data_IF_718211836033
#
_entry.id   IF_718211836033
#
_cell.length_a   1.000
_cell.length_b   1.000
_cell.length_c   1.000
_cell.angle_alpha   90.00
_cell.angle_beta   90.00
_cell.angle_gamma   90.00
#
_symmetry.space_group_name_H-M   'P 1'
#
loop_
_entity.id
_entity.type
_entity.pdbx_description
1 polymer ?
#
# COMPACT_ATOMS: atom_id res chain seq x y z
N UNK A 1 12.49 26.27 36.22
CA UNK A 1 10.92 25.63 36.12
C UNK A 1 9.82 26.25 35.90
N UNK A 2 8.81 26.24 34.52
CA UNK A 2 7.63 26.80 34.55
C UNK A 2 6.86 27.02 35.95
N UNK A 3 6.24 27.68 36.27
CA UNK A 3 5.85 27.71 38.10
C UNK A 3 4.36 27.98 37.67
N UNK A 4 3.77 26.80 37.79
CA UNK A 4 2.12 26.69 37.33
C UNK A 4 1.47 27.88 38.48
N UNK A 5 0.79 29.05 38.11
CA UNK A 5 0.25 30.15 39.00
C UNK A 5 -1.45 29.75 38.67
N UNK A 6 -2.12 29.71 39.39
CA UNK A 6 -3.35 29.93 39.47
C UNK A 6 -3.33 31.44 40.17
N UNK A 7 -3.90 32.02 38.92
CA UNK A 7 -4.08 33.71 38.70
C UNK A 7 -5.31 34.05 38.76
N UNK A 8 -6.29 34.67 39.03
CA UNK A 8 -7.66 35.72 38.95
C UNK A 8 -7.06 35.85 37.23
N UNK A 9 -8.36 35.37 36.83
CA UNK A 9 -8.81 35.88 35.13
C UNK A 9 -9.06 37.46 35.28
N UNK A 10 -8.57 38.60 34.59
CA UNK A 10 -9.09 39.28 34.60
C UNK A 10 -10.06 39.60 33.68
N UNK A 11 -11.16 39.97 33.74
CA UNK A 11 -12.56 39.96 33.47
C UNK A 11 -13.18 40.70 32.04
N UNK A 12 -12.03 39.96 31.20
CA UNK A 12 -12.09 40.83 29.51
C UNK A 12 -11.58 39.15 28.69
N UNK A 13 -11.34 38.46 29.54
CA UNK A 13 -11.01 36.98 28.84
C UNK A 13 -11.87 36.35 27.84
N UNK A 14 -12.54 36.21 26.70
CA UNK A 14 -13.26 35.76 26.01
C UNK A 14 -13.59 34.46 26.98
N UNK A 15 -14.74 33.45 27.04
CA UNK A 15 -14.25 31.91 27.46
C UNK A 15 -14.52 31.38 26.35
N UNK A 16 -14.09 31.39 25.29
CA UNK A 16 -13.68 30.77 24.17
C UNK A 16 -12.26 31.18 23.41
N UNK A 17 -11.29 31.16 24.17
CA UNK A 17 -10.08 31.60 23.31
C UNK A 17 -9.65 30.38 23.29
N UNK A 18 -8.76 29.88 22.49
CA UNK A 18 -8.14 28.58 22.04
C UNK A 18 -6.84 28.35 22.96
N UNK A 19 -6.03 29.97 22.37
CA UNK A 19 -4.72 29.83 23.22
C UNK A 19 -4.70 31.04 23.01
N UNK A 20 -3.93 31.82 24.54
CA UNK A 20 -3.64 33.06 24.44
C UNK A 20 -1.97 33.21 25.11
N UNK A 21 -1.29 33.82 24.19
CA UNK A 21 0.11 34.17 24.69
C UNK A 21 0.22 35.61 25.03
N UNK A 22 1.13 35.84 26.23
CA UNK A 22 1.22 37.61 26.58
C UNK A 22 3.13 37.44 26.83
N UNK A 23 3.48 38.27 26.41
CA UNK A 23 5.42 38.66 26.47
C UNK A 23 5.67 39.89 27.19
N UNK A 24 6.02 39.91 27.55
CA UNK A 24 6.61 41.37 28.74
C UNK A 24 8.15 41.22 28.32
N UNK A 25 8.60 42.38 28.25
CA UNK A 25 10.10 42.50 28.56
C UNK A 25 9.82 43.13 30.25
N UNK A 26 10.77 42.86 31.25
CA UNK A 26 10.30 43.24 32.23
C UNK A 26 12.12 43.73 32.92
N UNK A 27 12.40 44.54 33.18
CA UNK A 27 13.91 45.04 33.78
C UNK A 27 13.73 44.72 35.24
N UNK A 28 14.32 44.06 35.73
CA UNK A 28 14.78 43.89 37.32
C UNK A 28 15.69 45.48 37.91
N UNK A 29 14.77 46.24 38.41
CA UNK A 29 15.79 47.37 39.31
C UNK A 29 16.00 46.93 40.76
N UNK A 30 16.52 45.53 40.81
CA UNK A 30 16.66 45.27 42.29
C UNK A 30 17.89 44.56 42.14
N UNK A 31 19.06 44.79 40.68
CA UNK A 31 19.92 43.87 40.24
C UNK A 31 20.92 44.71 40.39
N UNK A 32 21.91 44.75 41.25
CA UNK A 32 22.99 45.68 41.00
C UNK A 32 24.04 45.50 40.02
N UNK A 33 23.83 46.24 39.30
CA UNK A 33 24.13 46.10 37.92
C UNK A 33 24.19 46.08 36.30
N UNK A 34 23.71 47.69 35.66
CA UNK A 34 23.27 47.45 34.26
C UNK A 34 22.44 46.57 33.79
N UNK A 35 21.32 47.53 33.80
CA UNK A 35 19.95 46.74 32.97
C UNK A 35 19.75 45.63 32.37
N UNK A 36 19.58 44.36 33.83
CA UNK A 36 19.34 43.10 33.52
C UNK A 36 18.07 42.82 32.93
N UNK A 37 17.57 42.73 31.61
CA UNK A 37 16.22 42.73 30.89
C UNK A 37 15.75 40.97 30.88
N UNK A 38 14.77 40.55 31.60
CA UNK A 38 14.38 39.44 31.33
C UNK A 38 13.26 39.43 30.76
N UNK A 39 13.01 38.69 29.70
CA UNK A 39 11.83 38.28 29.21
C UNK A 39 11.05 37.38 29.93
N UNK A 40 10.02 37.86 30.21
CA UNK A 40 8.93 36.93 31.01
C UNK A 40 7.46 36.70 29.88
N UNK A 41 6.78 35.33 29.83
CA UNK A 41 5.40 35.19 28.97
C UNK A 41 4.88 34.81 29.92
N UNK A 42 3.29 34.45 29.51
CA UNK A 42 2.29 33.97 30.12
C UNK A 42 1.75 33.16 28.72
N UNK A 43 1.41 32.33 28.96
CA UNK A 43 0.48 30.85 28.50
C UNK A 43 -1.00 30.33 29.18
N UNK A 44 -2.14 31.00 28.38
CA UNK A 44 -3.57 30.34 28.76
C UNK A 44 -3.93 29.76 27.97
N UNK A 45 -4.50 28.65 28.47
CA UNK A 45 -4.61 27.23 27.52
C UNK A 45 -6.37 26.99 27.64
N UNK A 46 -7.02 26.69 27.19
CA UNK A 46 -8.67 26.30 27.00
C UNK A 46 -8.27 24.88 27.21
N UNK A 47 -8.65 24.35 28.98
CA UNK A 47 -8.92 22.47 29.18
C UNK A 47 -9.23 21.90 28.33
N UNK A 48 -10.34 22.31 27.30
CA UNK A 48 -11.47 21.91 26.21
C UNK A 48 -10.32 21.42 25.39
N UNK A 49 -8.91 21.89 24.78
CA UNK A 49 -8.03 21.82 23.91
C UNK A 49 -8.05 20.31 23.75
N UNK A 50 -7.63 19.48 24.55
CA UNK A 50 -7.67 17.92 24.13
C UNK A 50 -8.53 16.80 25.24
N UNK A 51 -8.66 16.06 25.26
CA UNK A 51 -9.55 15.36 26.38
C UNK A 51 -8.76 14.75 27.18
N UNK A 52 -7.24 14.27 26.33
CA UNK A 52 -6.06 13.38 27.13
C UNK A 52 -4.91 14.10 27.71
N UNK A 53 -4.73 15.70 27.57
CA UNK A 53 -4.05 16.47 28.54
C UNK A 53 -3.17 17.09 27.52
N UNK A 54 -2.66 15.93 26.98
CA UNK A 54 -1.59 16.83 25.19
C UNK A 54 -1.51 18.20 25.44
N UNK A 55 -2.63 19.20 25.72
CA UNK A 55 -2.86 20.02 25.60
C UNK A 55 -1.55 20.89 26.51
N UNK A 56 -0.79 20.10 27.32
CA UNK A 56 -0.44 20.88 28.59
C UNK A 56 1.17 20.38 28.18
N UNK A 57 1.50 19.90 27.39
CA UNK A 57 3.19 20.16 26.32
C UNK A 57 3.52 21.45 25.81
N UNK A 58 2.37 22.46 25.64
CA UNK A 58 2.56 23.73 24.92
C UNK A 58 3.29 24.38 25.58
N UNK A 59 3.11 24.56 26.95
CA UNK A 59 4.07 25.84 27.62
C UNK A 59 5.66 25.47 26.90
N UNK A 60 6.20 24.07 27.32
CA UNK A 60 7.17 23.58 27.39
C UNK A 60 7.73 23.19 25.73
N UNK A 61 6.87 23.51 24.79
CA UNK A 61 7.41 23.66 23.86
C UNK A 61 7.54 24.99 23.26
N UNK A 62 6.83 26.11 23.50
CA UNK A 62 6.55 27.75 23.79
C UNK A 62 8.10 27.89 24.14
N UNK A 63 8.47 27.73 25.57
CA UNK A 63 9.46 27.49 26.33
C UNK A 63 10.96 27.54 25.61
N UNK A 64 10.81 26.74 24.73
CA UNK A 64 12.15 26.17 24.05
C UNK A 64 12.11 26.87 22.87
N UNK A 65 11.25 27.20 22.42
CA UNK A 65 11.11 28.31 21.22
C UNK A 65 11.76 29.63 21.60
N UNK A 66 11.25 30.13 22.39
CA UNK A 66 11.40 31.15 23.01
C UNK A 66 13.01 31.59 23.42
N UNK A 67 13.41 30.24 24.30
CA UNK A 67 14.68 30.15 24.62
C UNK A 67 15.66 30.13 23.73
N UNK A 68 15.42 29.55 22.01
CA UNK A 68 16.18 29.34 21.32
C UNK A 68 16.52 30.41 20.38
N UNK A 69 15.11 31.11 20.82
CA UNK A 69 15.00 32.53 19.89
C UNK A 69 16.12 33.47 20.72
N UNK A 70 15.99 33.66 21.95
CA UNK A 70 17.06 34.57 22.82
C UNK A 70 18.56 34.21 22.81
N UNK A 71 18.43 32.64 22.94
CA UNK A 71 19.86 32.36 23.14
C UNK A 71 20.90 32.02 21.41
N UNK A 72 20.21 32.17 20.17
CA UNK A 72 20.34 31.31 19.06
C UNK A 72 19.67 32.19 18.26
N UNK A 73 19.62 34.03 18.16
CA UNK A 73 18.87 34.69 17.11
C UNK A 73 19.08 34.78 16.02
N UNK A 74 20.66 34.26 15.04
CA UNK A 74 20.52 33.85 13.65
C UNK A 74 20.27 32.85 13.68
N UNK A 75 20.21 31.61 14.12
CA UNK A 75 19.57 30.36 13.85
C UNK A 75 18.25 30.83 13.10
N UNK A 76 18.28 29.51 11.97
CA UNK A 76 16.62 29.53 11.22
C UNK A 76 15.70 28.63 12.48
N UNK A 77 14.78 29.01 12.40
CA UNK A 77 13.73 29.33 13.16
C UNK A 77 12.84 27.60 12.76
N UNK A 78 13.43 26.94 11.37
CA UNK A 78 12.97 25.86 11.12
C UNK A 78 14.18 24.86 11.80
N UNK A 79 15.33 25.07 12.48
CA UNK A 79 15.98 24.60 13.24
C UNK A 79 16.02 24.48 14.61
N UNK A 80 14.63 24.98 15.38
CA UNK A 80 14.69 24.79 16.32
C UNK A 80 14.18 23.80 17.37
N UNK A 81 14.32 22.38 18.04
CA UNK A 81 14.08 21.26 18.74
C UNK A 81 13.25 21.66 19.29
N UNK A 82 11.68 21.49 19.14
CA UNK A 82 10.51 22.02 19.82
C UNK A 82 10.28 20.81 20.91
N UNK A 83 10.71 19.58 20.50
CA UNK A 83 10.52 18.16 21.22
C UNK A 83 11.63 17.99 21.85
N UNK A 84 11.84 17.77 22.92
CA UNK A 84 13.42 17.35 23.46
C UNK A 84 12.89 16.25 23.87
N UNK A 85 13.85 14.78 23.93
CA UNK A 85 13.70 13.25 24.36
C UNK A 85 12.68 12.76 23.65
N UNK A 86 11.79 12.71 23.06
CA UNK A 86 10.83 12.07 22.76
C UNK A 86 11.33 10.78 21.80
N UNK A 87 12.60 10.76 21.66
CA UNK A 87 13.30 9.54 20.88
C UNK A 87 12.51 8.16 21.54
N UNK A 88 12.77 7.80 22.88
CA UNK A 88 12.14 6.77 23.38
C UNK A 88 10.60 6.57 23.08
N UNK A 89 9.54 7.25 22.90
CA UNK A 89 7.94 7.59 22.79
C UNK A 89 8.28 7.12 20.93
N UNK A 90 9.14 7.73 19.78
CA UNK A 90 9.33 7.87 18.60
C UNK A 90 9.65 6.20 18.25
N UNK A 91 10.69 5.67 19.27
CA UNK A 91 11.47 4.57 19.13
C UNK A 91 10.34 3.47 19.66
N UNK A 92 9.31 4.03 19.98
CA UNK A 92 8.15 2.86 20.59
C UNK A 92 7.06 2.65 19.57
N UNK A 93 6.92 3.60 19.11
CA UNK A 93 6.21 4.00 17.89
C UNK A 93 6.22 3.43 16.65
N UNK A 94 7.87 3.50 16.45
CA UNK A 94 8.25 2.98 15.29
C UNK A 94 9.13 1.71 15.44
N UNK A 95 9.11 0.72 16.10
CA UNK A 95 10.39 -0.58 16.70
C UNK A 95 11.25 -0.70 14.94
N UNK A 96 11.89 -0.96 15.59
CA UNK A 96 12.82 -1.67 14.12
C UNK A 96 12.32 -2.58 13.68
N UNK A 97 12.10 -2.98 12.74
CA UNK A 97 12.11 -3.85 12.36
C UNK A 97 12.28 -5.35 11.99
N UNK A 98 11.72 -6.26 12.66
CA UNK A 98 12.64 -7.47 12.55
C UNK A 98 12.86 -8.12 11.28
N UNK A 99 13.88 -8.23 10.70
CA UNK A 99 14.36 -8.75 9.27
C UNK A 99 13.60 -9.93 9.19
N UNK A 100 13.10 -10.11 7.72
CA UNK A 100 12.37 -10.91 7.19
C UNK A 100 13.84 -11.62 6.38
N UNK A 101 13.97 -13.17 6.63
CA UNK A 101 14.62 -13.92 5.63
C UNK A 101 14.09 -13.54 4.81
N UNK A 102 14.22 -13.28 3.32
CA UNK A 102 14.21 -13.50 2.44
C UNK A 102 15.42 -14.10 1.12
N UNK A 103 15.14 -15.30 0.59
CA UNK A 103 16.21 -16.07 0.53
C UNK A 103 15.83 -16.07 -1.24
N UNK A 104 14.21 -16.51 -1.40
CA UNK A 104 13.79 -16.61 -3.21
C UNK A 104 12.78 -15.42 -3.90
N UNK A 105 12.88 -15.21 -4.94
CA UNK A 105 11.99 -14.22 -5.44
C UNK A 105 10.51 -14.96 -5.47
N UNK A 106 9.36 -14.59 -5.52
CA UNK A 106 7.87 -14.71 -5.46
C UNK A 106 7.86 -15.80 -6.62
N UNK A 107 7.72 -15.62 -7.75
CA UNK A 107 7.47 -16.12 -9.06
C UNK A 107 8.34 -17.15 -8.93
N UNK A 108 9.03 -17.99 -8.50
CA UNK A 108 9.99 -18.92 -8.19
C UNK A 108 9.14 -19.95 -6.79
N UNK A 109 9.25 -19.26 -6.02
CA UNK A 109 8.09 -20.02 -4.94
C UNK A 109 6.57 -20.42 -5.67
N UNK A 110 6.20 -19.46 -6.35
CA UNK A 110 4.91 -19.52 -6.93
C UNK A 110 4.89 -21.15 -8.07
N UNK A 111 6.24 -21.00 -8.70
CA UNK A 111 6.62 -22.06 -9.75
C UNK A 111 6.80 -23.74 -9.12
N UNK A 112 7.07 -23.72 -7.70
CA UNK A 112 7.28 -24.43 -7.23
C UNK A 112 6.01 -25.24 -6.64
N UNK A 113 5.45 -24.16 -5.65
CA UNK A 113 3.75 -24.43 -5.55
C UNK A 113 3.16 -24.94 -6.57
N UNK A 114 3.14 -24.20 -8.03
CA UNK A 114 2.17 -25.11 -9.21
C UNK A 114 2.62 -26.37 -8.98
N UNK A 115 3.81 -26.84 -9.10
CA UNK A 115 4.47 -28.19 -9.58
C UNK A 115 4.20 -28.82 -8.59
N UNK A 116 4.05 -28.80 -7.62
CA UNK A 116 3.72 -29.22 -6.69
C UNK A 116 2.55 -29.79 -6.26
N UNK A 117 1.50 -29.11 -6.86
CA UNK A 117 -0.15 -29.61 -6.84
C UNK A 117 -0.66 -29.05 -8.16
N UNK A 118 -0.47 -30.18 -9.42
CA UNK A 118 -0.61 -29.74 -11.19
C UNK A 118 -2.35 -29.45 -11.04
N UNK A 119 -2.83 -30.22 -10.28
CA UNK A 119 -4.37 -30.30 -10.48
C UNK A 119 -5.31 -29.87 -9.38
N UNK A 120 -4.57 -28.91 -8.94
CA UNK A 120 -5.35 -27.43 -8.11
C UNK A 120 -5.76 -26.38 -9.06
N UNK A 121 -6.96 -26.07 -8.97
CA UNK A 121 -7.52 -24.84 -9.73
C UNK A 121 -7.12 -23.66 -8.76
N UNK A 122 -6.46 -22.72 -9.53
CA UNK A 122 -5.50 -21.72 -9.64
C UNK A 122 -6.06 -20.50 -9.71
N UNK A 123 -6.99 -20.49 -10.67
CA UNK A 123 -8.53 -19.64 -10.98
C UNK A 123 -9.35 -20.08 -11.88
N UNK A 124 -10.10 -19.04 -12.21
CA UNK A 124 -11.62 -18.98 -12.02
C UNK A 124 -11.88 -17.85 -13.25
N UNK A 125 -12.39 -17.66 -14.13
CA UNK A 125 -13.08 -16.79 -14.77
C UNK A 125 -14.54 -17.27 -15.64
N UNK A 126 -15.67 -16.91 -15.07
CA UNK A 126 -17.44 -17.35 -15.52
C UNK A 126 -17.11 -18.80 -15.62
N UNK A 127 -16.99 -19.27 -14.49
CA UNK A 127 -16.99 -21.07 -13.84
C UNK A 127 -16.29 -21.81 -14.84
N UNK A 128 -15.17 -21.14 -15.94
CA UNK A 128 -14.26 -22.06 -16.67
C UNK A 128 -12.49 -21.56 -15.48
N UNK A 129 -12.54 -23.22 -15.10
CA UNK A 129 -11.43 -23.17 -13.99
C UNK A 129 -10.06 -23.57 -15.00
N UNK A 130 -8.98 -22.42 -14.22
CA UNK A 130 -7.17 -22.62 -14.63
C UNK A 130 -6.75 -23.43 -13.95
N UNK A 131 -6.24 -24.90 -14.23
CA UNK A 131 -5.34 -25.38 -13.31
C UNK A 131 -3.79 -24.87 -13.35
N UNK A 132 -3.09 -25.31 -11.92
CA UNK A 132 -1.81 -24.92 -11.79
C UNK A 132 -0.60 -25.43 -12.97
N UNK A 133 -0.65 -26.31 -13.28
CA UNK A 133 -0.19 -27.39 -14.48
C UNK A 133 -0.43 -26.34 -15.59
N UNK A 134 -1.90 -25.57 -15.46
CA UNK A 134 -2.03 -24.92 -16.94
C UNK A 134 -1.23 -23.54 -16.96
N UNK A 135 -1.58 -23.11 -15.78
CA UNK A 135 -0.57 -21.69 -15.40
C UNK A 135 1.14 -21.77 -16.00
N UNK A 136 1.18 -23.00 -14.89
CA UNK A 136 2.55 -23.27 -15.07
C UNK A 136 3.17 -23.43 -16.87
N UNK A 137 2.57 -24.08 -17.26
CA UNK A 137 2.80 -24.62 -18.64
C UNK A 137 2.87 -23.65 -19.99
N UNK A 138 1.52 -22.61 -19.26
CA UNK A 138 1.79 -20.97 -19.99
C UNK A 138 2.77 -20.55 -19.81
N UNK A 139 2.88 -20.23 -18.80
CA UNK A 139 3.78 -19.16 -17.96
C UNK A 139 5.33 -19.83 -18.52
N UNK A 140 5.96 -21.07 -18.87
CA UNK A 140 6.82 -21.00 -19.08
C UNK A 140 7.47 -20.81 -20.74
N UNK A 141 6.18 -21.18 -21.41
CA UNK A 141 5.80 -20.73 -22.76
C UNK A 141 5.77 -19.37 -22.75
N UNK A 142 4.84 -18.57 -22.19
CA UNK A 142 5.57 -17.21 -22.79
C UNK A 142 6.82 -16.37 -22.07
N UNK A 143 6.93 -17.66 -21.56
CA UNK A 143 8.98 -16.82 -20.90
C UNK A 143 9.69 -17.14 -22.14
N UNK A 144 9.31 -18.95 -22.59
CA UNK A 144 10.46 -18.54 -23.76
C UNK A 144 10.30 -18.14 -24.99
N UNK A 145 8.93 -17.35 -25.06
CA UNK A 145 8.70 -17.16 -26.13
C UNK A 145 9.31 -15.15 -26.46
N UNK A 146 9.16 -14.62 -24.26
CA UNK A 146 9.85 -13.40 -24.51
C UNK A 146 11.47 -13.88 -24.44
N UNK A 147 12.04 -14.77 -24.20
CA UNK A 147 13.32 -15.03 -24.10
C UNK A 147 13.86 -15.26 -26.25
N UNK A 148 13.17 -15.60 -26.83
CA UNK A 148 13.07 -15.86 -28.10
C UNK A 148 12.81 -14.09 -28.53
N UNK A 149 12.24 -13.40 -28.10
CA UNK A 149 12.55 -12.06 -28.83
C UNK A 149 13.11 -11.12 -28.24
N UNK A 150 14.17 -11.98 -27.52
CA UNK A 150 15.19 -10.82 -27.06
C UNK A 150 15.56 -10.19 -25.72
N UNK A 151 14.69 -10.52 -25.08
CA UNK A 151 14.49 -10.21 -23.45
C UNK A 151 15.44 -10.13 -22.82
N UNK A 152 15.72 -9.17 -22.13
CA UNK A 152 17.56 -8.91 -20.81
C UNK A 152 16.59 -9.02 -19.87
N UNK A 153 17.69 -9.49 -18.95
CA UNK A 153 17.50 -9.48 -17.28
C UNK A 153 17.13 -7.71 -17.16
N UNK A 154 16.13 -7.40 -16.50
CA UNK A 154 15.41 -6.80 -16.05
C UNK A 154 15.04 -5.33 -17.16
N UNK A 155 15.03 -5.95 -18.40
CA UNK A 155 13.78 -5.36 -19.50
C UNK A 155 12.81 -5.40 -18.80
N UNK A 156 11.92 -4.43 -19.22
CA UNK A 156 10.45 -4.25 -19.21
C UNK A 156 9.42 -4.81 -20.64
N UNK A 157 7.95 -5.46 -20.12
CA UNK A 157 7.66 -5.88 -20.62
C UNK A 157 6.11 -5.24 -20.33
N UNK A 158 5.10 -4.40 -21.36
CA UNK A 158 3.51 -3.93 -21.11
C UNK A 158 2.91 -5.33 -21.25
N UNK A 159 1.56 -5.70 -20.40
CA UNK A 159 0.62 -5.92 -20.42
C UNK A 159 -0.41 -5.51 -20.16
N UNK A 160 -1.20 -5.21 -21.53
CA UNK A 160 -2.45 -4.41 -21.56
C UNK A 160 -3.61 -5.24 -22.13
N UNK A 161 -3.96 -6.01 -20.91
CA UNK A 161 -4.91 -6.85 -20.86
C UNK A 161 -5.92 -6.85 -19.93
N UNK A 162 -7.46 -7.14 -20.70
CA UNK A 162 -8.77 -7.21 -19.75
C UNK A 162 -8.36 -7.67 -18.52
N UNK A 163 -9.45 -7.88 -17.30
CA UNK A 163 -9.21 -8.76 -16.04
C UNK A 163 -9.37 -10.15 -16.92
N UNK A 164 -8.89 -11.20 -17.06
CA UNK A 164 -9.11 -12.47 -17.43
C UNK A 164 -7.82 -13.43 -16.39
N UNK A 165 -8.09 -14.69 -16.51
CA UNK A 165 -6.79 -15.73 -15.86
C UNK A 165 -5.42 -15.16 -16.54
N UNK A 166 -5.48 -14.77 -18.15
CA UNK A 166 -4.04 -14.78 -18.64
C UNK A 166 -3.73 -13.74 -18.48
N UNK A 167 -3.84 -12.71 -17.47
CA UNK A 167 -3.07 -11.97 -16.58
C UNK A 167 -2.12 -12.59 -16.05
N UNK A 168 -2.42 -13.69 -15.29
CA UNK A 168 -1.32 -14.77 -14.09
C UNK A 168 -0.31 -15.03 -15.19
N UNK A 169 -0.90 -15.95 -16.71
CA UNK A 169 0.39 -16.36 -17.20
C UNK A 169 1.31 -15.39 -17.71
N UNK A 170 0.86 -13.93 -18.21
CA UNK A 170 1.66 -13.38 -18.61
C UNK A 170 2.61 -12.45 -17.46
N UNK A 171 2.11 -12.30 -16.59
CA UNK A 171 2.80 -11.74 -15.24
C UNK A 171 4.27 -12.95 -15.16
N UNK A 172 3.78 -13.85 -14.44
CA UNK A 172 4.59 -15.17 -14.24
C UNK A 172 5.27 -15.50 -15.76
N UNK A 173 4.87 -15.13 -16.53
CA UNK A 173 5.80 -15.46 -18.05
C UNK A 173 7.07 -14.96 -18.00
N UNK A 174 6.76 -13.43 -17.74
CA UNK A 174 7.69 -12.17 -18.07
C UNK A 174 8.51 -12.37 -16.86
N UNK A 175 7.90 -12.50 -15.07
CA UNK A 175 9.17 -12.15 -14.49
C UNK A 175 9.67 -13.60 -14.27
N UNK A 176 9.02 -15.05 -15.12
CA UNK A 176 10.79 -16.24 -15.24
C UNK A 176 11.10 -15.80 -16.34
N UNK A 177 11.10 -14.79 -17.45
CA UNK A 177 11.99 -14.46 -18.53
C UNK A 177 13.32 -13.27 -17.83
N UNK A 178 13.03 -13.57 -16.37
CA UNK A 178 13.79 -12.11 -15.99
C UNK A 178 13.37 -10.60 -16.26
N UNK A 179 12.44 -10.60 -16.84
CA UNK A 179 11.87 -9.27 -17.00
C UNK A 179 10.82 -8.71 -15.90
N UNK A 180 10.81 -7.48 -16.07
CA UNK A 180 9.62 -6.50 -15.25
C UNK A 180 8.72 -6.32 -16.08
N UNK A 181 7.51 -6.65 -15.45
CA UNK A 181 6.26 -6.13 -15.82
C UNK A 181 5.52 -4.77 -15.86
N UNK A 182 4.83 -4.31 -16.44
CA UNK A 182 4.31 -3.11 -16.75
C UNK A 182 2.58 -3.09 -16.96
N UNK A 183 1.94 -2.87 -15.66
CA UNK A 183 0.37 -3.26 -15.98
C UNK A 183 -0.34 -1.68 -16.95
N UNK A 184 -0.99 -1.79 -18.40
CA UNK A 184 -1.07 -0.70 -18.62
C UNK A 184 -2.59 -0.86 -19.09
N UNK A 185 -3.61 0.15 -18.95
CA UNK A 185 -5.05 0.26 -19.25
C UNK A 185 -5.57 0.14 -20.27
N UNK A 186 -6.02 -0.83 -21.05
CA UNK A 186 -6.50 -0.95 -22.67
C UNK A 186 -7.07 -0.17 -22.98
N UNK A 187 -7.91 0.97 -21.98
CA UNK A 187 -8.98 2.33 -22.36
C UNK A 187 -8.48 3.51 -22.33
N UNK A 188 -6.63 3.23 -21.64
CA UNK A 188 -5.95 4.70 -21.30
C UNK A 188 -5.56 5.38 -22.67
N UNK A 189 -5.34 6.56 -23.22
CA UNK A 189 -5.22 6.73 -24.52
C UNK A 189 -4.37 5.97 -25.25
N UNK A 190 -4.08 6.36 -26.23
CA UNK A 190 -2.61 5.89 -27.38
C UNK A 190 -1.38 6.61 -26.79
N UNK A 191 -1.41 7.95 -26.89
CA UNK A 191 -0.65 8.81 -26.16
C UNK A 191 0.40 8.44 -24.98
N UNK A 192 -0.77 8.15 -23.82
CA UNK A 192 -0.31 7.69 -22.73
C UNK A 192 0.65 6.34 -23.06
N UNK A 193 0.04 5.36 -23.72
CA UNK A 193 0.74 4.44 -23.57
C UNK A 193 2.25 4.08 -24.19
N UNK A 194 2.30 5.34 -25.46
CA UNK A 194 3.19 5.80 -25.92
C UNK A 194 4.29 6.53 -25.04
N UNK A 195 4.16 7.16 -24.22
CA UNK A 195 4.56 7.82 -23.11
C UNK A 195 5.61 7.25 -22.35
N UNK A 196 4.33 5.81 -21.76
CA UNK A 196 4.81 4.67 -20.55
C UNK A 196 5.67 3.58 -21.57
N UNK A 197 5.56 3.20 -22.82
CA UNK A 197 6.40 2.74 -23.77
C UNK A 197 7.94 3.27 -23.78
N UNK A 198 8.53 4.16 -24.14
CA UNK A 198 9.07 4.92 -24.34
C UNK A 198 9.84 4.93 -23.21
N UNK A 199 9.13 5.74 -21.70
CA UNK A 199 9.83 5.78 -20.69
C UNK A 199 10.52 4.46 -20.00
N UNK A 200 9.58 3.54 -20.04
CA UNK A 200 9.80 1.71 -19.47
C UNK A 200 10.86 1.28 -20.42
N UNK A 201 11.44 2.04 -21.51
CA UNK A 201 11.93 0.53 -22.39
C UNK A 201 11.27 -0.44 -22.57
N UNK A 202 9.83 -0.61 -23.08
CA UNK A 202 9.51 -1.60 -22.86
C UNK A 202 9.67 -2.49 -24.50
N UNK A 203 9.92 -3.95 -23.50
CA UNK A 203 10.54 -4.82 -25.21
C UNK A 203 9.36 -4.76 -26.29
N UNK A 204 7.96 -4.89 -25.83
CA UNK A 204 7.18 -5.24 -26.07
C UNK A 204 6.11 -5.31 -25.23
N UNK A 205 4.78 -4.91 -25.99
CA UNK A 205 2.90 -5.07 -25.10
C UNK A 205 2.64 -6.62 -25.72
N UNK A 206 2.06 -6.74 -24.27
CA UNK A 206 1.28 -7.97 -24.95
C UNK A 206 -0.32 -7.95 -24.35
N UNK A 207 -0.89 -7.30 -25.39
CA UNK A 207 -2.71 -7.17 -25.37
C UNK A 207 -3.21 -8.71 -24.96
N UNK A 208 -2.31 -9.93 -25.95
CA UNK A 208 -2.28 -11.31 -25.88
C UNK A 208 -1.82 -12.16 -25.05
N UNK A 209 -2.07 -13.67 -25.07
CA UNK A 209 -0.67 -14.24 -25.12
C UNK A 209 -0.07 -14.48 -26.22
N UNK A 210 1.39 -15.07 -26.16
CA UNK A 210 2.06 -15.83 -27.32
C UNK A 210 1.24 -17.05 -27.44
N UNK A 211 0.95 -17.00 -29.16
CA UNK A 211 0.44 -18.20 -29.50
C UNK A 211 1.40 -19.58 -29.82
N UNK A 212 0.89 -21.09 -29.04
CA UNK A 212 1.82 -21.83 -28.77
C UNK A 212 2.64 -22.30 -30.26
N UNK A 213 3.56 -21.96 -30.64
CA UNK A 213 4.45 -22.51 -31.48
C UNK A 213 4.40 -24.04 -31.32
N UNK A 214 4.93 -24.70 -32.57
CA UNK A 214 4.76 -26.46 -32.56
C UNK A 214 6.13 -26.51 -32.02
N UNK A 215 7.15 -25.46 -31.96
CA UNK A 215 8.14 -25.87 -31.17
C UNK A 215 7.97 -25.41 -29.81
N UNK A 216 7.50 -26.57 -28.48
CA UNK A 216 7.86 -26.20 -27.26
C UNK A 216 9.56 -26.11 -27.67
N UNK A 217 9.67 -24.72 -27.69
CA UNK A 217 10.83 -24.13 -27.83
C UNK A 217 11.66 -24.29 -26.11
N UNK A 218 12.05 -25.78 -25.53
CA UNK A 218 13.38 -25.48 -24.89
C UNK A 218 14.14 -24.32 -25.06
N UNK A 219 13.73 -23.11 -24.10
CA UNK A 219 15.00 -22.35 -24.69
C UNK A 219 16.59 -22.77 -24.77
N UNK A 220 17.09 -22.67 -25.63
CA UNK A 220 18.49 -23.23 -26.06
C UNK A 220 19.73 -22.87 -24.69
N UNK A 221 19.15 -21.96 -23.64
CA UNK A 221 20.07 -21.63 -22.87
C UNK A 221 18.99 -21.46 -21.23
N UNK A 222 17.99 -21.87 -21.21
CA UNK A 222 16.94 -22.12 -20.15
C UNK A 222 16.78 -21.14 -20.15
N UNK A 223 16.04 -20.61 -18.29
CA UNK A 223 15.85 -19.39 -18.00
C UNK A 223 16.51 -18.76 -17.31
N UNK A 224 16.46 -17.49 -16.86
CA UNK A 224 17.72 -16.56 -16.79
C UNK A 224 17.65 -16.74 -15.14
N UNK A 225 18.41 -16.60 -13.92
CA UNK A 225 18.82 -16.45 -12.99
C UNK A 225 18.21 -15.18 -12.49
N UNK A 226 17.23 -15.04 -11.49
CA UNK A 226 16.51 -13.57 -11.20
C UNK A 226 16.93 -13.88 -9.99
N UNK A 227 17.39 -12.89 -8.96
CA UNK A 227 17.70 -12.39 -7.73
C UNK A 227 16.85 -11.20 -7.21
N UNK A 228 16.81 -11.34 -5.94
CA UNK A 228 15.96 -10.26 -5.11
C UNK A 228 16.02 -8.90 -5.17
N UNK A 229 17.36 -8.28 -5.60
CA UNK A 229 17.44 -6.95 -6.17
C UNK A 229 17.26 -6.62 -7.05
N UNK A 230 16.71 -7.27 -8.41
CA UNK A 230 16.17 -6.92 -10.02
C UNK A 230 15.04 -7.00 -9.51
N UNK A 231 14.46 -6.36 -10.72
CA UNK A 231 13.17 -5.54 -11.03
C UNK A 231 12.07 -6.54 -10.68
N UNK A 232 10.98 -6.35 -10.48
CA UNK A 232 9.32 -7.71 -10.56
C UNK A 232 8.64 -6.73 -11.22
N UNK A 233 8.14 -5.19 -10.93
CA UNK A 233 7.69 -4.56 -12.01
C UNK A 233 7.71 -3.09 -11.85
N UNK A 234 6.81 -2.30 -12.28
CA UNK A 234 6.66 -0.47 -12.82
C UNK A 234 5.29 -0.01 -12.58
N UNK A 235 4.20 0.65 -11.55
CA UNK A 235 3.26 1.18 -11.67
C UNK A 235 3.66 2.68 -12.54
N UNK A 236 2.89 3.12 -12.80
CA UNK A 236 3.06 4.93 -13.51
C UNK A 236 1.47 5.08 -12.60
N UNK A 237 2.36 6.32 -12.30
CA UNK A 237 1.30 7.11 -11.37
C UNK A 237 0.76 8.41 -11.99
N UNK A 238 -0.41 9.01 -11.77
CA UNK A 238 -0.59 10.71 -12.39
C UNK A 238 0.67 11.14 -11.60
N UNK A 239 1.83 11.70 -12.42
CA UNK A 239 2.64 12.70 -12.05
C UNK A 239 1.94 13.69 -11.71
N UNK A 240 2.56 14.79 -10.75
CA UNK A 240 1.95 16.49 -10.38
C UNK A 240 2.03 17.10 -11.21
N UNK A 241 2.55 16.82 -12.40
CA UNK A 241 3.15 17.51 -13.83
C UNK A 241 2.15 17.24 -15.27
N UNK A 242 1.69 15.66 -15.08
CA UNK A 242 0.38 15.55 -15.57
C UNK A 242 1.48 14.51 -16.53
N UNK A 243 2.45 14.12 -16.71
CA UNK A 243 3.41 12.66 -17.15
C UNK A 243 3.36 11.75 -16.33
N UNK A 244 2.94 10.57 -16.63
CA UNK A 244 3.14 9.54 -16.18
C UNK A 244 4.64 9.40 -15.42
N UNK A 245 5.21 8.70 -14.24
CA UNK A 245 5.81 8.64 -13.12
C UNK A 245 6.20 7.05 -13.33
N UNK A 246 6.65 5.90 -13.56
CA UNK A 246 6.74 4.94 -13.63
C UNK A 246 7.75 4.80 -11.65
N UNK A 247 6.97 3.82 -11.04
CA UNK A 247 7.77 3.43 -9.54
C UNK A 247 8.23 1.93 -9.83
N UNK A 248 9.27 1.73 -10.18
CA UNK A 248 10.14 0.28 -9.98
C UNK A 248 9.87 -0.25 -8.66
N UNK A 249 9.41 -1.54 -8.54
CA UNK A 249 9.14 -2.28 -7.56
C UNK A 249 10.80 -3.42 -7.64
N UNK A 250 11.31 -3.80 -6.49
CA UNK A 250 11.67 -5.07 -6.73
C UNK A 250 11.43 -6.47 -6.68
N UNK A 251 12.17 -7.17 -6.79
CA UNK A 251 11.79 -8.72 -6.04
C UNK A 251 11.56 -9.01 -4.39
N UNK A 252 12.54 -7.75 -3.87
CA UNK A 252 12.78 -8.32 -2.73
C UNK A 252 11.25 -6.99 -1.96
N UNK A 253 10.98 -6.20 -2.61
CA UNK A 253 9.86 -5.42 -2.28
C UNK A 253 8.79 -6.06 -2.43
N UNK A 254 8.22 -7.14 -3.40
CA UNK A 254 7.65 -7.48 -3.59
C UNK A 254 7.65 -9.08 -2.21
N UNK A 255 8.26 -9.76 -2.24
CA UNK A 255 8.34 -10.64 -1.66
C UNK A 255 8.30 -10.30 0.06
N UNK A 256 8.76 -9.18 0.55
CA UNK A 256 8.69 -8.54 1.80
C UNK A 256 7.08 -8.50 2.13
N UNK A 257 6.39 -7.60 1.29
CA UNK A 257 4.94 -7.71 1.30
C UNK A 257 4.37 -8.76 1.05
N UNK A 258 4.73 -9.39 0.43
CA UNK A 258 4.09 -10.76 0.09
C UNK A 258 3.79 -11.69 1.81
N UNK A 259 5.41 -12.04 1.96
CA UNK A 259 5.46 -12.63 3.16
C UNK A 259 4.71 -12.15 4.36
N UNK A 260 4.43 -10.67 4.50
CA UNK A 260 3.67 -9.99 5.42
C UNK A 260 2.03 -10.41 5.32
N UNK A 261 1.81 -10.23 3.89
CA UNK A 261 0.28 -9.89 3.54
C UNK A 261 -0.14 -11.92 3.50
N UNK A 262 0.41 -13.09 3.34
CA UNK A 262 0.63 -14.31 3.88
C UNK A 262 0.56 -14.72 5.26
N UNK A 263 0.93 -14.09 6.25
CA UNK A 263 1.26 -13.68 7.54
C UNK A 263 0.45 -13.58 8.04
N UNK A 264 -0.13 -12.51 7.56
CA UNK A 264 -1.25 -11.52 8.69
C UNK A 264 -2.56 -12.09 7.92
N UNK A 265 -3.15 -12.38 6.62
CA UNK A 265 -4.15 -12.32 6.25
C UNK A 265 -4.62 -13.65 6.03
N UNK A 266 -3.61 -14.77 6.02
CA UNK A 266 -4.04 -16.16 5.94
C UNK A 266 -3.64 -17.44 7.23
N UNK A 267 -3.83 -16.12 8.49
CA UNK A 267 -2.80 -16.86 9.62
C UNK A 267 -4.03 -17.82 10.37
N UNK A 268 -4.50 -19.08 10.50
CA UNK A 268 -5.21 -19.74 11.22
C UNK A 268 -6.38 -20.58 10.40
N UNK A 269 -6.16 -19.80 8.68
CA UNK A 269 -7.26 -20.12 8.22
C UNK A 269 -7.20 -21.07 7.29
N UNK A 270 -8.10 -21.74 6.29
CA UNK A 270 -8.11 -22.17 4.68
C UNK A 270 -7.84 -21.38 4.20
N UNK A 271 -6.74 -22.09 3.10
CA UNK A 271 -6.41 -20.96 1.66
C UNK A 271 -7.84 -20.34 1.07
N UNK A 272 -7.32 -18.69 0.87
CA UNK A 272 -8.90 -18.04 0.70
C UNK A 272 -9.04 -18.18 -0.75
N UNK A 273 -10.54 -17.90 -0.99
CA UNK A 273 -10.72 -17.66 -2.44
C UNK A 273 -10.75 -15.75 -2.57
N UNK A 274 -9.77 -15.46 -3.51
CA UNK A 274 -9.71 -14.53 -3.62
C UNK A 274 -10.33 -13.83 -5.05
N UNK A 275 -11.40 -12.75 -4.65
CA UNK A 275 -11.71 -11.91 -5.39
C UNK A 275 -10.84 -11.17 -6.32
N UNK A 276 -10.47 -11.01 -7.50
CA UNK A 276 -9.47 -10.53 -8.64
C UNK A 276 -10.64 -9.14 -9.14
N UNK A 277 -11.18 -8.39 -9.09
CA UNK A 277 -12.19 -7.30 -9.14
C UNK A 277 -11.22 -5.44 -9.46
N UNK A 278 -10.58 -5.21 -9.00
CA UNK A 278 -10.04 -3.72 -9.11
C UNK A 278 -8.86 -3.88 -9.99
N UNK A 279 -8.98 -2.50 -11.01
CA UNK A 279 -8.30 -2.17 -11.79
C UNK A 279 -7.23 -3.07 -11.95
N UNK A 280 -6.01 -3.54 -13.04
CA UNK A 280 -4.96 -4.21 -12.94
C UNK A 280 -3.52 -3.33 -12.70
N UNK A 281 -3.71 -1.70 -12.77
CA UNK A 281 -2.58 -0.87 -12.95
C UNK A 281 -2.25 -0.03 -11.48
N UNK A 282 -3.26 -0.47 -10.52
CA UNK A 282 -3.18 -0.17 -9.37
C UNK A 282 -2.87 -1.16 -8.21
N UNK A 283 -1.33 -0.88 -7.35
CA UNK A 283 -0.92 -1.25 -6.60
C UNK A 283 -1.85 -2.29 -5.98
N UNK A 284 -2.88 -1.85 -5.30
CA UNK A 284 -4.22 -2.58 -4.51
C UNK A 284 -4.43 -3.97 -4.58
N UNK A 285 -4.20 -3.77 -6.48
CA UNK A 285 -4.57 -5.51 -7.18
C UNK A 285 -3.46 -6.83 -7.32
N UNK A 286 -2.29 -6.10 -6.53
CA UNK A 286 -0.72 -7.16 -6.21
C UNK A 286 -1.66 -8.25 -5.14
N UNK A 287 -1.54 -8.17 -4.14
CA UNK A 287 -2.07 -8.83 -2.76
C UNK A 287 -3.36 -9.84 -3.62
N UNK A 288 -3.97 -9.39 -5.09
CA UNK A 288 -5.29 -10.34 -5.37
C UNK A 288 -4.70 -10.72 -6.33
N UNK A 289 -3.28 -10.81 -7.01
CA UNK A 289 -2.71 -11.43 -8.29
C UNK A 289 -1.87 -12.48 -7.81
N UNK A 290 -1.30 -12.52 -6.53
CA UNK A 290 0.09 -13.19 -5.87
C UNK A 290 -0.68 -14.49 -4.77
N UNK A 291 -1.54 -13.67 -3.76
CA UNK A 291 -1.81 -14.42 -2.74
C UNK A 291 -2.35 -15.30 -2.75
N UNK A 292 -3.21 -16.23 -3.27
CA UNK A 292 -3.94 -17.16 -3.61
C UNK A 292 -2.69 -18.68 -3.90
N UNK A 293 -2.03 -17.79 -4.78
CA UNK A 293 -1.04 -18.58 -5.43
C UNK A 293 0.45 -19.30 -4.59
N UNK A 294 0.37 -18.11 -3.64
CA UNK A 294 0.97 -18.49 -2.08
C UNK A 294 0.89 -19.48 -1.20
N UNK A 295 -0.39 -18.78 -0.99
CA UNK A 295 -1.01 -20.22 -0.01
C UNK A 295 -1.80 -21.07 -0.35
N UNK A 296 -1.94 -21.63 -1.62
CA UNK A 296 -3.18 -22.55 -2.14
C UNK A 296 -4.00 -22.12 -2.24
N UNK A 297 -4.63 -21.18 -2.14
CA UNK A 297 -5.87 -20.58 -2.42
C UNK A 297 -6.47 -20.71 -3.46
N UNK A 298 -7.30 -19.32 -4.17
CA UNK A 298 -7.60 -19.30 -5.57
C UNK A 298 -8.44 -18.31 -5.80
N UNK A 299 -7.80 -17.81 -7.12
CA UNK A 299 -8.43 -16.31 -7.77
C UNK A 299 -9.77 -16.10 -8.24
N UNK A 300 -10.58 -15.84 -8.07
CA UNK A 300 -11.86 -15.55 -8.85
C UNK A 300 -11.59 -14.44 -9.52
N UNK A 301 -11.79 -14.48 -11.57
CA UNK A 301 -11.97 -13.18 -11.63
C UNK A 301 -13.06 -12.44 -12.24
N UNK A 302 -13.29 -11.15 -11.98
CA UNK A 302 -14.56 -10.67 -12.12
C UNK A 302 -14.62 -9.39 -13.14
N UNK A 303 -14.84 -9.90 -13.95
CA UNK A 303 -14.98 -8.93 -15.24
C UNK A 303 -16.10 -7.65 -15.22
N UNK A 304 -15.78 -6.78 -16.42
CA UNK A 304 -16.67 -6.08 -16.36
C UNK A 304 -16.24 -4.74 -15.35
N UNK A 305 -17.52 -3.60 -15.24
CA UNK A 305 -17.51 -2.19 -14.75
C UNK A 305 -17.65 -2.33 -13.80
N UNK A 306 -16.87 -1.70 -12.68
CA UNK A 306 -16.23 -1.77 -11.43
C UNK A 306 -17.69 -2.37 -10.19
N UNK A 307 -18.79 -1.48 -10.29
CA UNK A 307 -20.23 -2.00 -10.16
C UNK A 307 -20.55 -3.14 -9.56
N UNK A 308 -20.94 -3.67 -11.28
CA UNK A 308 -21.09 -5.13 -11.62
C UNK A 308 -20.30 -6.26 -11.33
N UNK A 309 -18.68 -5.88 -11.09
CA UNK A 309 -17.47 -6.94 -10.89
C UNK A 309 -18.55 -7.03 -8.83
N UNK A 310 -18.53 -6.03 -8.50
CA UNK A 310 -19.20 -5.96 -7.05
C UNK A 310 -20.35 -6.68 -6.34
N UNK A 311 -21.40 -6.50 -7.63
CA UNK A 311 -22.54 -7.31 -7.22
C UNK A 311 -22.09 -8.36 -7.67
N UNK A 312 -21.71 -9.23 -8.66
CA UNK A 312 -20.93 -10.50 -8.79
C UNK A 312 -20.36 -11.13 -7.39
N UNK A 313 -19.35 -10.38 -6.98
CA UNK A 313 -18.87 -10.78 -5.91
C UNK A 313 -20.02 -11.22 -4.51
N UNK A 314 -20.96 -10.12 -4.72
CA UNK A 314 -22.25 -10.56 -3.29
C UNK A 314 -22.82 -11.55 -4.08
N UNK A 315 -23.05 -12.19 -5.01
CA UNK A 315 -24.04 -13.76 -5.39
C UNK A 315 -22.90 -14.65 -5.18
N UNK A 316 -21.31 -14.78 -5.09
CA UNK A 316 -20.67 -15.83 -5.17
C UNK A 316 -20.02 -16.51 -3.54
N UNK A 317 -20.93 -17.46 -2.96
CA UNK A 317 -20.75 -17.82 -1.53
C UNK A 317 -19.37 -18.27 -1.58
N UNK A 318 -18.69 -18.32 -2.57
CA UNK A 318 -16.79 -18.80 -2.77
C UNK A 318 -16.11 -18.17 -2.20
N UNK A 319 -16.29 -16.77 -2.71
CA UNK A 319 -15.26 -15.47 -2.27
C UNK A 319 -14.80 -14.97 -0.27
N UNK A 320 -13.62 -15.63 -0.18
CA UNK A 320 -13.39 -15.47 1.58
C UNK A 320 -13.03 -14.16 1.54
N UNK A 321 -11.94 -13.62 0.83
CA UNK A 321 -10.98 -12.74 0.47
C UNK A 321 -11.68 -11.59 -0.33
N UNK A 322 -11.61 -9.90 0.03
CA UNK A 322 -11.91 -9.29 -0.58
C UNK A 322 -10.26 -8.00 -0.31
N UNK A 323 -9.62 -7.76 -1.45
CA UNK A 323 -9.05 -6.14 -1.20
C UNK A 323 -9.71 -5.37 -1.85
N UNK A 324 -10.43 -4.08 -1.26
CA UNK A 324 -10.77 -2.97 -1.89
C UNK A 324 -10.63 -2.01 -1.12
N UNK A 325 -11.37 -0.62 -1.83
CA UNK A 325 -11.05 0.68 -1.26
C UNK A 325 -12.80 0.78 -0.45
N UNK A 326 -12.55 1.79 0.78
CA UNK A 326 -13.14 2.38 1.29
C UNK A 326 -14.75 2.79 0.10
N UNK A 327 -14.91 3.28 -0.22
CA UNK A 327 -15.51 3.93 -1.25
C UNK A 327 -16.36 2.28 -2.49
N UNK A 328 -15.52 1.41 -2.70
CA UNK A 328 -15.96 0.16 -3.52
C UNK A 328 -16.73 -0.65 -2.09
N UNK A 329 -16.16 -0.57 -0.42
CA UNK A 329 -16.86 -1.22 0.29
C UNK A 329 -18.47 -0.65 0.82
N UNK A 330 -18.25 0.70 0.60
CA UNK A 330 -19.65 1.48 0.69
C UNK A 330 -20.69 1.03 -0.42
N UNK A 331 -20.11 0.34 -1.59
CA UNK A 331 -21.17 0.19 -2.53
C UNK A 331 -21.68 -0.90 -2.59
N UNK A 332 -20.29 -1.89 -2.03
CA UNK A 332 -20.21 -3.57 -2.04
C UNK A 332 -21.59 -3.78 -0.65
N UNK A 333 -21.45 -3.05 0.61
CA UNK A 333 -22.25 -3.10 1.18
C UNK A 333 -23.76 -2.39 1.32
N UNK A 334 -24.21 -1.85 0.58
CA UNK A 334 -25.35 -1.54 -0.43
C UNK A 334 -26.05 -2.52 -0.86
N UNK A 335 -25.41 -2.84 -1.94
CA UNK A 335 -25.98 -3.87 -2.90
C UNK A 335 -25.87 -5.61 -2.16
N UNK A 336 -25.34 -5.83 -0.90
CA UNK A 336 -25.39 -7.20 -0.41
C UNK A 336 -26.84 -7.26 -0.04
N UNK A 337 -27.37 -8.20 -0.46
CA UNK A 337 -28.34 -8.47 -0.15
C UNK A 337 -28.44 -9.89 1.15
N UNK A 338 -27.65 -10.43 1.33
CA UNK A 338 -27.47 -11.56 2.42
C UNK A 338 -25.97 -11.11 2.99
N UNK A 339 -25.34 -11.76 4.17
CA UNK A 339 -24.37 -12.38 4.70
C UNK A 339 -23.33 -12.56 3.72
N UNK A 340 -22.36 -11.34 3.47
CA UNK A 340 -20.85 -11.74 2.84
C UNK A 340 -20.15 -12.80 3.32
N UNK A 341 -19.49 -14.01 2.56
CA UNK A 341 -19.00 -15.12 3.37
C UNK A 341 -17.14 -14.62 3.22
N UNK A 342 -17.24 -13.16 3.58
CA UNK A 342 -15.64 -12.91 3.60
C UNK A 342 -15.07 -13.18 4.85
N UNK A 343 -14.28 -13.79 5.07
CA UNK A 343 -12.79 -13.58 6.43
C UNK A 343 -12.41 -12.84 6.52
N UNK A 344 -11.19 -12.05 5.41
CA UNK A 344 -10.72 -11.02 5.30
C UNK A 344 -11.03 -10.30 4.39
N UNK A 345 -11.50 -8.77 4.73
CA UNK A 345 -11.05 -7.75 4.06
C UNK A 345 -10.01 -6.77 4.29
N UNK A 346 -9.60 -6.29 3.02
CA UNK A 346 -8.40 -5.59 3.13
C UNK A 346 -8.68 -4.23 2.59
N UNK A 347 -8.62 -2.80 2.85
CA UNK A 347 -9.01 -1.82 2.88
C UNK A 347 -7.54 -0.95 2.81
N UNK A 348 -8.23 -0.06 2.17
CA UNK A 348 -6.70 0.84 1.48
C UNK A 348 -7.09 1.77 0.23
N UNK A 349 -6.19 2.92 0.31
CA UNK A 349 -6.35 3.80 -0.93
C UNK A 349 -7.06 5.14 -0.57
N UNK A 350 -7.54 5.07 0.53
CA UNK A 350 -8.65 6.42 1.10
C UNK A 350 -8.74 6.10 2.29
N UNK A 351 -9.01 7.42 2.99
CA UNK A 351 -9.40 7.48 4.69
C UNK A 351 -10.53 6.64 5.07
N UNK A 352 -10.69 4.95 5.48
CA UNK A 352 -11.43 4.36 6.31
C UNK A 352 -12.02 4.60 7.24
N UNK A 353 -13.00 5.32 7.65
CA UNK A 353 -13.99 5.81 8.72
C UNK A 353 -14.22 4.68 9.19
N UNK A 354 -15.41 4.72 10.52
CA UNK A 354 -15.57 4.16 11.51
C UNK A 354 -16.93 3.43 10.77
N UNK A 355 -17.94 4.47 10.17
CA UNK A 355 -19.39 4.01 9.99
C UNK A 355 -19.25 3.09 8.67
N UNK A 356 -17.93 3.01 7.56
CA UNK A 356 -17.59 2.15 6.89
C UNK A 356 -17.20 0.70 7.03
N UNK A 357 -16.44 0.85 8.16
CA UNK A 357 -16.08 -0.15 8.61
C UNK A 357 -17.24 -1.50 9.78
N UNK A 358 -17.69 -0.18 10.30
CA UNK A 358 -18.90 -0.74 11.35
C UNK A 358 -20.00 -1.63 10.17
N UNK A 359 -20.29 -0.94 8.70
CA UNK A 359 -21.24 -1.51 7.75
C UNK A 359 -20.19 -2.74 7.37
N UNK A 360 -19.44 -2.53 7.46
CA UNK A 360 -18.69 -3.80 6.55
C UNK A 360 -18.64 -5.02 7.10
N UNK A 361 -18.34 -4.85 8.61
CA UNK A 361 -18.74 -5.31 9.59
C UNK A 361 -19.97 -6.59 10.06
N UNK A 362 -20.79 -5.82 9.64
CA UNK A 362 -22.15 -6.29 9.50
C UNK A 362 -22.53 -6.96 8.58
N UNK A 363 -22.18 -6.64 7.24
CA UNK A 363 -22.69 -7.18 6.31
C UNK A 363 -21.74 -8.25 5.72
N UNK A 364 -20.49 -8.82 6.56
CA UNK A 364 -19.85 -10.13 6.54
C UNK A 364 -20.41 -11.25 7.61
N UNK A 365 -19.98 -12.31 7.10
CA UNK A 365 -20.49 -13.29 8.33
C UNK A 365 -19.74 -12.95 9.66
N UNK A 366 -19.98 -13.76 10.82
CA UNK A 366 -19.50 -13.45 11.92
C UNK A 366 -17.82 -13.53 12.26
N UNK A 367 -17.10 -12.92 12.72
CA UNK A 367 -15.56 -13.78 12.77
C UNK A 367 -15.27 -12.80 11.77
N UNK A 368 -15.28 -12.21 10.72
CA UNK A 368 -14.60 -11.26 9.37
C UNK A 368 -13.08 -10.33 10.21
N UNK A 369 -12.47 -10.81 9.72
CA UNK A 369 -11.13 -9.69 10.14
C UNK A 369 -11.02 -8.66 8.86
N UNK A 370 -11.12 -7.36 9.35
CA UNK A 370 -10.51 -6.06 8.33
C UNK A 370 -9.60 -5.36 8.67
N UNK A 371 -8.55 -5.41 7.71
CA UNK A 371 -7.33 -4.94 7.88
C UNK A 371 -7.16 -3.45 7.24
N UNK A 372 -6.47 -2.41 7.77
CA UNK A 372 -6.63 -1.07 7.26
C UNK A 372 -5.40 -0.82 6.91
N UNK A 373 -5.10 -0.75 5.01
CA UNK A 373 -3.78 -0.98 4.63
C UNK A 373 -3.66 1.06 4.26
N UNK A 374 -2.23 1.22 4.68
CA UNK A 374 -1.74 2.51 3.87
C UNK A 374 -0.51 2.98 3.46
#
# INVERSE_FOLDING_TARGET
MPATREWMRSGHVDPNHVLRVQIFDQCDPAADGDDTHALRWELDLNDGLSADGSHRRLPEWFATVVGAIATRPDEPAGRIPIVADDTDELARLNPDPTPRRLDTPVHERIREELRRRPDWVVAECDGAPMSARELDTRADRTAAWLLGAGITKGRAVGIRMERNPDVLVAIHGVLRAGGRFVMLDPADPPARHETIRADADLLTILDELPAPTSAEAESPGGLPEVGLDDGAYVLYTSGSTGEPKGVPISHRGLADYLDFACAAYCEGGDPPVVALHSSLVFDLTITSLFLSLLTGGRTVVFTGEPVEALRRITEDPRITFLKATPSQLEILTRIADAPLPLSVVVVGGEAFRRPVAERTRHACVPGVRIFNEY
#
